data_IF_916520248146
#
_entry.id   IF_916520248146
#
_cell.length_a   1.000
_cell.length_b   1.000
_cell.length_c   1.000
_cell.angle_alpha   90.00
_cell.angle_beta   90.00
_cell.angle_gamma   90.00
#
_symmetry.space_group_name_H-M   'P 1'
#
loop_
_entity.id
_entity.type
_entity.pdbx_description
1 polymer ?
#
# COMPACT_ATOMS: atom_id res chain seq x y z
N UNK A 1 -12.18 70.56 48.57
CA UNK A 1 -13.46 69.81 48.16
C UNK A 1 -12.73 68.27 48.52
N UNK A 2 -13.69 67.47 48.85
CA UNK A 2 -13.94 65.52 49.02
C UNK A 2 -14.67 64.92 48.03
N UNK A 3 -13.60 63.82 47.92
CA UNK A 3 -13.76 63.07 46.70
C UNK A 3 -13.98 61.70 47.98
N UNK A 4 -15.17 61.07 47.78
CA UNK A 4 -15.42 59.63 48.25
C UNK A 4 -14.63 58.64 47.75
N UNK A 5 -14.14 57.65 48.31
CA UNK A 5 -14.37 56.73 47.88
C UNK A 5 -15.39 55.49 48.84
N UNK A 6 -16.07 55.11 47.86
CA UNK A 6 -17.15 54.19 48.16
C UNK A 6 -16.82 52.48 47.42
N UNK A 7 -17.01 51.51 49.30
CA UNK A 7 -16.61 50.05 48.76
C UNK A 7 -17.28 49.24 48.20
N UNK A 8 -16.35 47.91 47.54
CA UNK A 8 -16.99 47.13 47.26
C UNK A 8 -16.66 45.87 48.11
N UNK A 9 -17.12 45.47 49.21
CA UNK A 9 -18.41 44.02 48.87
C UNK A 9 -17.20 43.03 49.12
N UNK A 10 -17.42 42.64 50.33
CA UNK A 10 -17.84 40.95 50.99
C UNK A 10 -18.55 40.53 50.56
N UNK A 11 -17.65 39.36 49.34
CA UNK A 11 -18.53 38.62 47.91
C UNK A 11 -17.76 37.26 47.80
N UNK A 12 -16.04 37.51 47.83
CA UNK A 12 -15.38 36.22 47.94
C UNK A 12 -15.27 34.95 48.39
N UNK A 13 -15.49 35.31 49.63
CA UNK A 13 -15.02 34.36 50.81
C UNK A 13 -16.42 33.03 50.34
N UNK A 14 -17.21 33.02 50.51
CA UNK A 14 -18.59 32.36 50.40
C UNK A 14 -18.30 31.38 49.16
N UNK A 15 -18.11 31.81 48.34
CA UNK A 15 -18.39 31.81 46.99
C UNK A 15 -16.53 29.88 46.91
N UNK A 16 -15.74 30.46 47.07
CA UNK A 16 -15.07 30.01 47.90
C UNK A 16 -14.76 28.71 48.78
N UNK A 17 -16.04 29.10 49.68
CA UNK A 17 -15.91 27.74 50.68
C UNK A 17 -17.21 26.84 50.13
N UNK A 18 -17.75 27.46 48.95
CA UNK A 18 -18.93 26.52 47.96
C UNK A 18 -18.28 25.65 47.31
N UNK A 19 -17.02 26.37 46.76
CA UNK A 19 -16.20 25.41 45.34
C UNK A 19 -15.47 24.21 45.76
N UNK A 20 -15.14 24.31 47.46
CA UNK A 20 -14.15 23.48 48.20
C UNK A 20 -14.99 22.46 48.77
N UNK A 21 -16.16 22.52 49.15
CA UNK A 21 -17.41 21.87 49.62
C UNK A 21 -17.79 20.69 48.66
N UNK A 22 -17.67 21.61 47.56
CA UNK A 22 -18.23 20.84 46.25
C UNK A 22 -16.91 20.06 45.96
N UNK A 23 -15.63 19.97 45.91
CA UNK A 23 -14.77 19.75 45.85
C UNK A 23 -14.26 18.46 46.51
N UNK A 24 -14.55 18.58 47.59
CA UNK A 24 -14.87 17.22 48.65
C UNK A 24 -16.22 16.62 48.44
N UNK A 25 -16.97 16.64 48.46
CA UNK A 25 -18.22 16.02 48.05
C UNK A 25 -17.56 14.98 46.99
N UNK A 26 -17.22 15.78 45.94
CA UNK A 26 -16.84 14.72 44.81
C UNK A 26 -15.42 13.68 44.91
N UNK A 27 -14.98 14.37 45.98
CA UNK A 27 -13.48 13.00 46.22
C UNK A 27 -14.42 11.89 47.08
N UNK A 28 -15.58 12.17 48.20
CA UNK A 28 -16.24 11.32 49.54
C UNK A 28 -17.11 10.18 48.50
N UNK A 29 -17.92 10.79 47.30
CA UNK A 29 -18.34 10.47 46.26
C UNK A 29 -17.40 9.10 45.34
N UNK A 30 -16.38 9.61 44.94
CA UNK A 30 -15.25 9.00 44.07
C UNK A 30 -14.94 8.22 45.20
N UNK A 31 -14.74 8.24 45.97
CA UNK A 31 -13.92 7.38 47.27
C UNK A 31 -14.99 5.78 47.70
N UNK A 32 -16.09 6.61 47.74
CA UNK A 32 -16.96 5.80 48.34
C UNK A 32 -17.54 4.54 47.10
N UNK A 33 -17.66 5.25 45.51
CA UNK A 33 -17.57 4.64 44.62
C UNK A 33 -16.80 3.40 44.22
N UNK A 34 -15.28 3.98 44.56
CA UNK A 34 -14.22 2.93 44.23
C UNK A 34 -14.44 1.87 45.41
N UNK A 35 -15.08 2.15 46.59
CA UNK A 35 -14.92 1.01 47.80
C UNK A 35 -16.17 -0.18 47.32
N UNK A 36 -17.09 0.27 46.22
CA UNK A 36 -18.24 -0.46 45.93
C UNK A 36 -17.74 -1.06 44.75
N UNK A 37 -16.92 -1.06 44.00
CA UNK A 37 -16.02 -1.85 43.14
C UNK A 37 -15.66 -3.26 43.94
N UNK A 38 -16.02 -4.43 43.08
CA UNK A 38 -15.53 -5.80 43.73
C UNK A 38 -13.92 -5.95 43.74
N UNK A 39 -13.02 -6.25 44.07
CA UNK A 39 -11.75 -6.43 44.31
C UNK A 39 -11.53 -7.47 43.40
N UNK A 40 -10.45 -6.95 42.28
CA UNK A 40 -10.02 -7.49 41.16
C UNK A 40 -9.49 -9.30 41.61
N UNK A 41 -10.38 -10.32 41.14
CA UNK A 41 -10.24 -11.26 40.97
C UNK A 41 -9.51 -11.68 40.16
N UNK A 42 -8.22 -11.54 40.06
CA UNK A 42 -6.78 -12.13 39.73
C UNK A 42 -6.81 -13.32 39.38
N UNK A 43 -7.84 -14.32 38.51
CA UNK A 43 -7.73 -15.25 38.39
C UNK A 43 -8.40 -15.80 37.29
N UNK A 44 -8.30 -15.93 35.85
CA UNK A 44 -8.55 -16.46 35.01
C UNK A 44 -7.79 -15.90 33.59
N UNK A 45 -7.28 -14.79 33.11
CA UNK A 45 -6.64 -14.12 31.79
C UNK A 45 -5.88 -14.39 31.64
N UNK A 46 -4.52 -14.52 33.14
CA UNK A 46 -2.99 -14.64 33.00
C UNK A 46 -2.69 -15.82 32.49
N UNK A 47 -2.97 -17.09 32.38
CA UNK A 47 -2.66 -18.44 32.09
C UNK A 47 -2.61 -18.76 30.50
N UNK A 48 -2.41 -17.92 29.67
CA UNK A 48 -2.81 -18.51 27.88
C UNK A 48 -1.17 -17.36 27.35
N UNK A 49 -0.57 -16.50 27.86
CA UNK A 49 0.81 -15.95 28.10
C UNK A 49 2.09 -16.58 28.49
N UNK A 50 2.04 -17.24 29.17
CA UNK A 50 3.40 -18.14 29.75
C UNK A 50 3.79 -19.25 28.78
N UNK A 51 4.07 -19.18 27.64
CA UNK A 51 5.13 -20.07 26.85
C UNK A 51 6.71 -19.79 27.64
N UNK A 52 6.97 -20.71 27.95
CA UNK A 52 8.56 -20.79 28.82
C UNK A 52 9.27 -20.92 27.44
N UNK A 53 10.53 -20.22 27.98
CA UNK A 53 11.69 -20.17 27.17
C UNK A 53 12.13 -22.04 26.92
N UNK A 54 12.56 -22.15 26.46
CA UNK A 54 13.60 -23.44 26.20
C UNK A 54 12.75 -24.41 25.23
N UNK A 55 12.02 -24.47 23.62
CA UNK A 55 12.41 -25.44 22.76
C UNK A 55 12.43 -24.55 21.42
N UNK A 56 14.22 -24.90 21.06
CA UNK A 56 14.43 -24.56 19.50
C UNK A 56 13.67 -25.20 18.69
N UNK A 57 12.45 -24.81 18.24
CA UNK A 57 11.95 -25.54 16.86
C UNK A 57 12.58 -24.70 15.58
N UNK A 58 13.43 -24.99 14.96
CA UNK A 58 13.90 -24.44 13.59
C UNK A 58 13.19 -23.78 13.29
N UNK A 59 12.85 -22.58 12.33
CA UNK A 59 11.66 -21.55 11.68
C UNK A 59 11.31 -23.16 10.37
N UNK A 60 10.37 -23.53 11.08
CA UNK A 60 9.34 -23.94 10.55
C UNK A 60 9.39 -23.43 9.11
N UNK A 61 9.42 -23.78 8.23
CA UNK A 61 9.67 -23.59 6.87
C UNK A 61 7.97 -22.90 6.55
N UNK A 62 7.64 -21.49 6.52
CA UNK A 62 6.22 -20.99 6.19
C UNK A 62 6.19 -21.39 4.72
N UNK A 63 5.54 -22.07 4.09
CA UNK A 63 5.01 -22.43 2.74
C UNK A 63 5.50 -21.42 1.78
N UNK A 64 5.97 -21.10 0.48
CA UNK A 64 6.34 -19.87 -0.14
C UNK A 64 4.94 -19.00 -0.39
N UNK A 65 3.60 -20.08 -0.17
CA UNK A 65 2.50 -19.71 -0.61
C UNK A 65 1.64 -18.74 0.72
N UNK A 66 2.37 -18.97 1.89
CA UNK A 66 1.99 -18.37 3.15
C UNK A 66 2.91 -17.18 3.28
N UNK A 67 3.42 -16.45 2.70
CA UNK A 67 4.11 -15.35 2.91
C UNK A 67 4.79 -14.56 1.26
N UNK A 68 4.78 -13.55 1.82
CA UNK A 68 5.13 -12.63 0.70
C UNK A 68 6.45 -11.53 0.93
N UNK A 69 7.28 -11.07 -0.38
CA UNK A 69 8.25 -10.01 -0.20
C UNK A 69 8.05 -8.86 -0.54
N UNK A 70 8.18 -7.74 0.07
CA UNK A 70 7.88 -6.23 -0.44
C UNK A 70 9.14 -5.94 -1.32
N UNK A 71 8.68 -5.40 -2.45
CA UNK A 71 9.32 -5.07 -3.38
C UNK A 71 9.12 -3.18 -3.46
N UNK A 72 10.06 -2.03 -2.97
CA UNK A 72 10.23 -1.02 -3.44
C UNK A 72 11.24 -0.41 -3.56
N UNK A 73 10.63 0.43 -4.99
CA UNK A 73 11.77 1.35 -5.48
C UNK A 73 11.91 3.09 -5.00
N UNK A 74 13.22 2.99 -4.69
CA UNK A 74 12.99 4.89 -4.01
C UNK A 74 13.97 5.65 -4.71
N UNK A 75 13.96 6.62 -5.07
CA UNK A 75 14.50 8.12 -5.51
C UNK A 75 13.97 9.23 -4.67
N UNK A 76 15.02 9.88 -4.20
CA UNK A 76 15.13 11.18 -3.62
C UNK A 76 13.77 11.22 -2.76
N UNK A 77 13.57 10.01 -1.84
CA UNK A 77 12.44 10.04 -0.64
C UNK A 77 13.27 9.09 0.04
N UNK A 78 14.00 9.08 0.68
CA UNK A 78 14.67 8.71 1.87
C UNK A 78 14.00 8.78 2.95
N UNK A 79 13.47 9.95 3.45
CA UNK A 79 12.53 10.43 4.93
C UNK A 79 11.54 9.11 4.86
N UNK A 80 10.65 9.36 3.99
CA UNK A 80 9.53 8.79 3.33
C UNK A 80 9.81 7.11 3.61
N UNK A 81 10.97 6.69 2.57
CA UNK A 81 11.10 5.43 2.66
C UNK A 81 11.33 4.45 3.64
N UNK A 82 11.83 5.97 5.15
CA UNK A 82 11.98 5.49 6.50
C UNK A 82 10.97 4.93 7.41
N UNK A 83 9.89 6.13 7.00
CA UNK A 83 8.74 6.19 7.34
C UNK A 83 7.66 4.61 7.07
N UNK A 84 7.36 4.59 6.27
CA UNK A 84 7.12 3.36 4.68
C UNK A 84 7.68 2.55 5.81
N UNK A 85 8.80 1.87 6.08
CA UNK A 85 9.50 0.50 6.18
C UNK A 85 9.25 0.63 7.53
N UNK A 86 9.36 1.43 8.55
CA UNK A 86 8.37 1.22 9.89
C UNK A 86 6.92 0.85 10.15
N UNK A 87 6.58 1.12 9.01
CA UNK A 87 4.83 0.40 9.05
C UNK A 87 4.99 -0.70 8.07
N UNK A 88 5.86 -0.92 7.08
CA UNK A 88 5.37 -2.35 6.91
C UNK A 88 5.90 -3.51 7.35
N UNK A 89 7.36 -3.09 7.97
CA UNK A 89 8.03 -4.11 8.58
C UNK A 89 6.95 -5.03 9.87
N UNK A 90 5.96 -4.29 10.19
CA UNK A 90 4.88 -4.81 10.95
C UNK A 90 3.85 -5.69 10.45
N UNK A 91 3.92 -5.84 9.28
CA UNK A 91 2.81 -6.72 8.26
C UNK A 91 2.67 -8.09 8.38
N UNK A 92 1.45 -8.48 8.66
CA UNK A 92 1.74 -10.06 8.89
C UNK A 92 2.08 -10.96 7.83
N UNK A 93 2.22 -12.17 7.62
CA UNK A 93 3.18 -12.65 6.48
C UNK A 93 4.34 -11.69 5.70
N UNK A 94 4.52 -11.06 5.52
CA UNK A 94 5.92 -10.12 5.52
C UNK A 94 6.97 -11.54 5.83
N UNK A 95 8.11 -11.64 5.11
CA UNK A 95 8.89 -12.42 4.57
C UNK A 95 10.08 -11.61 4.75
N UNK A 96 10.09 -10.57 3.68
CA UNK A 96 11.32 -9.79 3.39
C UNK A 96 11.35 -8.48 2.72
N UNK A 97 11.79 -7.60 2.59
CA UNK A 97 11.66 -6.39 2.28
C UNK A 97 13.04 -6.16 1.15
N UNK A 98 12.80 -5.83 0.12
CA UNK A 98 13.82 -5.14 -0.76
C UNK A 98 13.56 -4.01 -1.24
N UNK A 99 14.71 -3.17 -0.94
CA UNK A 99 14.85 -1.98 -1.26
C UNK A 99 15.97 -1.04 -2.51
N UNK A 100 14.77 -1.31 -3.68
CA UNK A 100 15.20 -1.06 -5.05
C UNK A 100 16.04 0.41 -5.31
N UNK A 101 17.61 0.72 -4.67
CA UNK A 101 17.88 1.77 -4.80
C UNK A 101 18.93 2.45 -5.79
N UNK A 102 17.54 3.52 -6.05
CA UNK A 102 17.95 4.56 -7.72
C UNK A 102 18.70 5.68 -7.12
N UNK A 103 19.08 5.93 -6.38
CA UNK A 103 20.05 7.42 -5.82
C UNK A 103 21.17 7.05 -6.13
N UNK A 104 21.52 7.29 -7.34
CA UNK A 104 22.89 6.70 -8.18
C UNK A 104 23.64 7.81 -7.42
N UNK A 105 25.28 7.10 -6.93
CA UNK A 105 26.03 7.65 -6.14
C UNK A 105 25.87 8.20 -4.64
N UNK A 106 24.73 7.96 -3.63
CA UNK A 106 24.43 8.01 -2.37
C UNK A 106 24.54 6.93 -1.69
N UNK A 107 24.73 6.98 -0.18
CA UNK A 107 24.96 5.46 0.49
C UNK A 107 23.08 5.56 0.90
N UNK A 108 22.75 4.28 0.63
CA UNK A 108 21.42 3.58 1.48
C UNK A 108 21.34 3.82 2.66
N UNK A 109 20.51 4.12 3.39
CA UNK A 109 20.64 4.14 5.37
C UNK A 109 20.15 2.67 6.00
N UNK A 110 21.31 2.08 5.70
CA UNK A 110 22.00 0.86 6.04
C UNK A 110 22.20 0.96 7.54
N UNK A 111 23.26 1.89 7.60
CA UNK A 111 23.98 2.11 8.95
C UNK A 111 22.23 2.15 9.61
N UNK A 112 21.83 4.14 9.61
CA UNK A 112 20.81 4.34 10.11
C UNK A 112 19.64 2.94 10.61
N UNK A 113 19.15 2.29 9.18
CA UNK A 113 18.39 0.87 9.36
C UNK A 113 19.05 0.19 10.80
N UNK A 114 19.86 -0.21 10.22
CA UNK A 114 20.42 -1.43 11.61
C UNK A 114 20.41 -1.10 13.00
N UNK A 115 20.84 0.59 12.77
CA UNK A 115 20.98 1.23 14.37
C UNK A 115 19.88 1.59 15.01
N UNK A 116 18.38 1.31 14.51
CA UNK A 116 16.99 1.36 14.68
C UNK A 116 16.50 -0.29 14.95
N UNK A 117 17.36 -1.27 15.17
CA UNK A 117 17.18 -2.59 15.29
C UNK A 117 16.61 -3.01 16.73
N UNK A 118 16.16 -4.56 17.11
CA UNK A 118 15.75 -5.17 15.90
C UNK A 118 14.58 -5.31 15.14
N UNK A 119 14.70 -5.78 14.09
CA UNK A 119 13.36 -5.20 13.34
C UNK A 119 12.86 -6.91 12.90
N UNK A 120 11.56 -6.75 12.62
CA UNK A 120 10.47 -8.20 12.55
C UNK A 120 11.23 -9.21 11.04
N UNK A 121 11.33 -8.48 10.57
CA UNK A 121 12.23 -8.87 9.07
C UNK A 121 12.96 -8.36 8.62
N UNK A 122 14.21 -8.62 7.57
CA UNK A 122 15.14 -8.70 6.76
C UNK A 122 14.93 -7.57 6.01
N UNK A 123 15.38 -6.61 5.66
CA UNK A 123 15.65 -5.53 4.95
C UNK A 123 16.63 -5.13 3.87
N UNK A 124 16.72 -5.43 3.03
CA UNK A 124 18.10 -5.87 1.91
C UNK A 124 17.90 -4.36 0.56
N UNK A 125 18.78 -4.17 0.62
CA UNK A 125 19.09 -2.26 -0.02
C UNK A 125 20.29 -3.22 -1.38
N UNK A 126 19.46 -2.68 -2.33
CA UNK A 126 19.70 -3.04 -3.77
C UNK A 126 20.40 -2.05 -4.49
N UNK A 127 21.65 -1.70 -4.47
CA UNK A 127 22.09 -0.51 -4.56
C UNK A 127 21.85 -0.44 -6.71
N UNK A 128 21.21 0.29 -7.79
CA UNK A 128 21.63 0.31 -8.63
C UNK A 128 22.75 0.93 -9.30
N UNK A 129 23.07 0.78 -10.68
CA UNK A 129 24.26 1.21 -11.15
C UNK A 129 23.89 2.55 -12.15
N UNK A 130 22.19 2.30 -12.19
CA UNK A 130 21.50 3.74 -13.52
C UNK A 130 20.20 3.72 -12.79
N UNK A 131 19.66 5.11 -12.82
CA UNK A 131 18.23 5.35 -12.35
C UNK A 131 17.26 4.82 -13.26
N UNK A 132 16.81 3.86 -13.59
CA UNK A 132 15.52 3.58 -14.15
C UNK A 132 14.48 2.55 -13.74
N UNK A 133 13.28 3.07 -14.22
CA UNK A 133 11.71 2.67 -13.58
C UNK A 133 11.78 0.91 -13.41
N UNK A 134 12.35 0.49 -14.48
CA UNK A 134 12.19 -0.94 -14.63
C UNK A 134 12.85 -1.91 -13.48
N UNK A 135 14.08 -1.19 -13.07
CA UNK A 135 15.52 -1.90 -11.92
C UNK A 135 14.24 -2.86 -10.85
N UNK A 136 13.23 -2.18 -10.17
CA UNK A 136 12.17 -3.08 -9.62
C UNK A 136 11.42 -4.49 -9.88
N UNK A 137 11.74 -4.39 -11.46
CA UNK A 137 11.58 -5.26 -12.38
C UNK A 137 12.37 -6.62 -12.69
N UNK A 138 13.42 -6.40 -11.82
CA UNK A 138 14.38 -7.74 -11.71
C UNK A 138 14.33 -8.92 -10.85
N UNK A 139 14.59 -9.96 -11.47
CA UNK A 139 14.18 -11.09 -10.73
C UNK A 139 15.39 -11.67 -9.67
N UNK A 140 15.02 -10.57 -8.48
CA UNK A 140 16.07 -10.90 -7.38
C UNK A 140 16.04 -12.04 -7.00
N UNK A 141 17.50 -12.92 -6.83
CA UNK A 141 17.15 -14.01 -6.05
C UNK A 141 17.12 -14.04 -4.66
N UNK A 142 16.88 -12.96 -4.24
CA UNK A 142 16.17 -13.05 -2.48
C UNK A 142 14.87 -12.81 -2.29
N UNK A 143 14.19 -12.91 -3.71
CA UNK A 143 12.85 -13.06 -3.64
C UNK A 143 12.25 -14.33 -3.76
N UNK A 144 12.10 -15.25 -2.51
CA UNK A 144 11.55 -16.49 -2.29
C UNK A 144 10.57 -17.09 -2.36
N UNK A 145 9.65 -16.06 -2.19
CA UNK A 145 8.38 -16.16 -1.72
C UNK A 145 7.31 -15.74 -3.32
N UNK A 146 6.32 -16.81 -3.44
CA UNK A 146 5.65 -16.81 -4.85
C UNK A 146 5.05 -15.33 -5.06
N UNK A 147 4.59 -14.70 -3.81
CA UNK A 147 3.75 -13.40 -4.09
C UNK A 147 5.05 -12.21 -4.02
N UNK A 148 4.93 -11.53 -4.29
CA UNK A 148 5.44 -10.03 -4.65
C UNK A 148 4.45 -8.71 -4.60
N UNK A 149 4.78 -8.09 -3.16
CA UNK A 149 3.92 -7.16 -3.07
C UNK A 149 4.84 -6.07 -3.35
N UNK A 150 4.56 -5.13 -4.27
CA UNK A 150 4.98 -3.86 -4.88
C UNK A 150 4.46 -2.94 -4.63
N UNK A 151 5.39 -1.65 -4.47
CA UNK A 151 4.93 -0.41 -3.73
C UNK A 151 5.65 0.33 -4.11
N UNK A 152 5.60 1.65 -4.31
CA UNK A 152 5.92 3.31 -4.38
C UNK A 152 5.97 3.55 -3.57
N UNK A 153 7.56 4.39 -3.34
CA UNK A 153 7.65 4.74 -2.23
C UNK A 153 7.21 5.87 -1.47
N UNK A 154 6.10 6.28 -1.93
CA UNK A 154 5.13 7.57 -1.64
C UNK A 154 3.83 6.52 -1.21
N UNK A 155 3.58 5.66 -1.44
CA UNK A 155 2.61 5.22 -1.23
C UNK A 155 2.17 4.14 0.03
N UNK A 156 1.38 4.43 1.17
CA UNK A 156 1.17 3.87 2.58
C UNK A 156 -0.58 3.41 2.27
N UNK A 157 -0.14 1.95 2.26
CA UNK A 157 -1.54 0.97 2.44
C UNK A 157 -1.78 0.38 3.70
N UNK A 158 -3.27 0.54 4.43
CA UNK A 158 -3.31 0.18 5.78
C UNK A 158 -2.93 -1.42 5.87
N UNK A 159 -2.10 -2.45 6.94
CA UNK A 159 -1.71 -3.08 7.30
C UNK A 159 -3.19 -4.16 6.75
N UNK A 160 -4.81 -3.70 7.39
CA UNK A 160 -6.31 -4.91 7.01
C UNK A 160 -5.91 -4.83 5.24
N UNK A 161 -5.97 -3.88 4.63
CA UNK A 161 -6.09 -3.58 3.17
C UNK A 161 -4.90 -4.69 2.34
N UNK A 162 -3.69 -4.66 3.12
CA UNK A 162 -2.88 -5.75 2.63
C UNK A 162 -3.03 -6.65 2.74
N UNK A 163 -3.83 -7.14 4.24
CA UNK A 163 -3.98 -8.36 4.38
C UNK A 163 -4.97 -9.01 3.89
N UNK A 164 -6.06 -8.61 2.87
CA UNK A 164 -7.28 -8.72 2.35
C UNK A 164 -6.96 -8.65 0.99
N UNK A 165 -5.60 -7.77 0.22
CA UNK A 165 -5.36 -8.36 -1.00
C UNK A 165 -4.35 -9.16 -0.73
N UNK A 166 -3.63 -9.52 -0.06
CA UNK A 166 -3.05 -10.92 0.27
C UNK A 166 -4.00 -12.29 0.17
N UNK A 167 -4.83 -12.12 1.19
CA UNK A 167 -5.96 -13.45 0.67
C UNK A 167 -6.49 -13.54 -0.28
N UNK A 168 -6.89 -12.66 -0.96
CA UNK A 168 -7.50 -12.29 -2.40
C UNK A 168 -6.30 -13.29 -3.66
N UNK A 169 -5.15 -12.09 -3.25
CA UNK A 169 -4.18 -12.97 -4.50
C UNK A 169 -3.83 -14.59 -4.38
N UNK A 170 -3.93 -15.17 -3.05
CA UNK A 170 -3.75 -16.44 -2.81
C UNK A 170 -4.84 -16.82 -3.56
N UNK A 171 -5.94 -16.57 -3.83
CA UNK A 171 -6.72 -17.18 -4.75
C UNK A 171 -7.19 -16.92 -6.31
N UNK A 172 -6.18 -16.00 -6.73
CA UNK A 172 -6.14 -15.37 -8.14
C UNK A 172 -4.27 -15.29 -8.03
N UNK A 173 -3.71 -16.10 -7.83
CA UNK A 173 -2.18 -16.39 -7.93
C UNK A 173 -1.71 -15.72 -10.19
N UNK A 174 -2.24 -16.19 -10.92
CA UNK A 174 -2.03 -15.55 -12.06
C UNK A 174 -2.26 -14.25 -12.49
N UNK A 175 -3.09 -13.50 -11.24
CA UNK A 175 -3.43 -12.31 -11.84
C UNK A 175 -2.64 -11.20 -10.98
N UNK A 176 -2.54 -9.65 -11.57
CA UNK A 176 -2.36 -8.16 -10.28
C UNK A 176 -3.15 -7.85 -9.53
N UNK A 177 -3.30 -8.51 -8.27
CA UNK A 177 -4.07 -7.75 -7.87
C UNK A 177 -3.44 -6.88 -6.88
N UNK A 178 -4.57 -5.65 -7.00
CA UNK A 178 -4.05 -4.24 -6.22
C UNK A 178 -5.38 -3.29 -6.33
N UNK A 179 -4.36 -1.65 -5.56
CA UNK A 179 -5.74 -0.96 -5.59
C UNK A 179 -5.70 -0.14 -6.79
N UNK A 180 -5.20 0.26 -7.36
CA UNK A 180 -5.25 1.32 -8.68
C UNK A 180 -5.47 0.65 -9.49
N UNK A 181 -7.02 0.86 -10.15
CA UNK A 181 -7.46 0.64 -11.36
C UNK A 181 -7.15 1.44 -12.29
N UNK A 182 -6.55 1.20 -13.50
CA UNK A 182 -7.16 1.74 -14.89
C UNK A 182 -7.20 1.77 -16.05
N UNK A 183 -7.47 2.24 -17.41
CA UNK A 183 -8.28 1.66 -18.08
C UNK A 183 -7.40 2.27 -19.61
N UNK A 184 -7.59 1.45 -20.95
CA UNK A 184 -7.40 1.84 -22.08
C UNK A 184 -8.79 2.58 -22.88
N UNK A 185 -8.95 3.05 -23.38
CA UNK A 185 -9.88 3.19 -24.20
C UNK A 185 -9.47 3.29 -25.69
N UNK A 186 -10.46 2.74 -26.98
CA UNK A 186 -10.41 2.67 -28.20
C UNK A 186 -11.09 4.27 -28.84
N UNK A 187 -10.58 4.80 -29.83
CA UNK A 187 -11.06 5.98 -30.29
C UNK A 187 -11.51 5.16 -31.78
N UNK A 188 -12.40 5.95 -32.20
CA UNK A 188 -13.03 5.56 -33.75
C UNK A 188 -12.33 5.17 -34.90
N UNK A 189 -10.48 5.65 -34.65
CA UNK A 189 -9.19 5.36 -35.79
C UNK A 189 -8.72 4.20 -34.87
N UNK A 190 -8.94 3.44 -33.77
CA UNK A 190 -8.16 2.21 -33.23
C UNK A 190 -6.81 2.69 -32.36
N UNK A 191 -6.67 3.86 -32.22
CA UNK A 191 -5.81 4.39 -31.33
C UNK A 191 -6.24 4.34 -29.74
N UNK A 192 -5.31 3.93 -29.02
CA UNK A 192 -5.77 3.54 -27.88
C UNK A 192 -5.25 5.15 -26.87
N UNK A 193 -6.16 5.39 -25.59
CA UNK A 193 -5.77 5.94 -25.27
C UNK A 193 -5.61 5.84 -23.13
N UNK A 194 -4.81 5.96 -22.96
CA UNK A 194 -4.29 5.52 -21.23
C UNK A 194 -5.31 6.71 -20.42
N UNK A 195 -6.04 6.34 -19.46
CA UNK A 195 -6.45 6.91 -18.03
C UNK A 195 -7.23 6.38 -17.26
N UNK A 196 -8.27 6.80 -16.79
CA UNK A 196 -9.16 5.84 -15.49
C UNK A 196 -10.66 6.24 -15.79
N UNK A 197 -11.33 6.68 -14.48
CA UNK A 197 -13.23 6.64 -14.61
C UNK A 197 -12.93 8.05 -15.64
N UNK A 198 -12.16 8.83 -15.86
CA UNK A 198 -12.40 10.07 -16.11
C UNK A 198 -13.08 9.81 -17.73
N UNK A 199 -12.56 9.25 -18.12
CA UNK A 199 -12.40 8.14 -19.88
C UNK A 199 -13.93 7.17 -19.73
N UNK A 200 -15.08 7.38 -19.51
CA UNK A 200 -15.93 6.98 -19.63
C UNK A 200 -16.28 6.59 -21.10
N UNK A 201 -16.44 5.39 -21.42
CA UNK A 201 -17.08 4.78 -22.34
C UNK A 201 -18.93 4.77 -22.61
N UNK A 202 -19.04 5.50 -23.26
CA UNK A 202 -20.91 5.85 -23.09
C UNK A 202 -21.25 4.56 -23.56
N UNK A 203 -20.36 3.59 -24.76
CA UNK A 203 -21.30 2.59 -24.56
C UNK A 203 -21.58 1.32 -23.99
N UNK A 204 -20.92 1.46 -22.75
CA UNK A 204 -20.69 0.45 -21.70
C UNK A 204 -22.15 -0.18 -20.86
N UNK A 205 -23.30 0.87 -20.95
CA UNK A 205 -24.51 0.34 -20.39
C UNK A 205 -24.68 0.57 -18.70
N UNK A 206 -23.96 0.02 -17.87
CA UNK A 206 -24.05 0.37 -16.53
C UNK A 206 -22.52 0.31 -15.94
N UNK A 207 -22.20 0.95 -15.48
CA UNK A 207 -20.56 1.28 -14.81
C UNK A 207 -19.34 1.47 -15.51
N UNK A 208 -18.50 2.20 -14.93
CA UNK A 208 -17.06 2.06 -15.55
C UNK A 208 -16.44 0.69 -15.66
N UNK A 209 -15.26 0.58 -16.28
CA UNK A 209 -14.40 -0.88 -16.71
C UNK A 209 -12.56 -0.22 -16.90
N UNK A 210 -11.81 -0.81 -15.80
CA UNK A 210 -10.89 -0.60 -16.44
C UNK A 210 -9.90 -2.44 -16.65
N UNK A 211 -8.94 -1.89 -17.21
CA UNK A 211 -7.99 -3.02 -18.00
C UNK A 211 -7.13 -3.45 -17.58
N UNK A 212 -5.95 -2.74 -16.89
CA UNK A 212 -4.75 -2.49 -16.06
C UNK A 212 -5.06 -2.36 -14.33
N UNK A 213 -4.42 -3.37 -13.73
CA UNK A 213 -3.96 -2.00 -12.06
C UNK A 213 -2.45 -2.58 -12.23
N UNK A 214 -2.29 -0.96 -11.51
CA UNK A 214 -1.33 -0.55 -11.54
C UNK A 214 -0.20 -1.45 -10.33
N UNK A 215 1.08 -1.85 -10.90
CA UNK A 215 2.04 -2.68 -10.20
C UNK A 215 2.70 -1.69 -8.83
N UNK A 216 2.68 -0.27 -8.72
CA UNK A 216 3.13 0.50 -7.65
C UNK A 216 2.27 0.17 -6.60
N UNK A 217 1.05 -0.41 -6.68
CA UNK A 217 0.34 -0.65 -5.07
C UNK A 217 -0.36 -2.14 -5.49
N UNK A 218 0.28 -2.69 -5.41
CA UNK A 218 -0.13 -4.83 -6.11
C UNK A 218 0.53 -6.10 -6.04
N UNK A 219 -0.19 -6.83 -5.27
CA UNK A 219 0.30 -7.79 -5.23
C UNK A 219 0.32 -9.12 -6.89
N UNK A 220 1.23 -9.10 -7.21
CA UNK A 220 1.81 -10.22 -8.25
C UNK A 220 2.73 -11.33 -7.92
N UNK A 221 2.49 -12.67 -9.03
CA UNK A 221 3.52 -13.75 -8.69
C UNK A 221 4.66 -13.46 -9.13
N UNK A 222 6.06 -13.88 -8.13
CA UNK A 222 7.35 -13.30 -8.94
C UNK A 222 7.69 -13.79 -10.56
N UNK A 223 6.61 -15.20 -10.72
CA UNK A 223 7.69 -15.57 -12.08
C UNK A 223 7.37 -14.51 -13.41
N UNK A 224 6.37 -13.24 -12.91
CA UNK A 224 6.02 -12.27 -13.98
C UNK A 224 7.14 -11.41 -14.06
N UNK A 225 8.63 -11.61 -12.56
CA UNK A 225 9.31 -11.06 -12.92
C UNK A 225 10.83 -11.14 -14.05
N UNK A 226 10.25 -12.85 -14.35
CA UNK A 226 11.19 -13.46 -15.14
C UNK A 226 10.43 -13.33 -16.57
N UNK A 227 9.38 -13.66 -16.68
CA UNK A 227 8.93 -13.07 -18.00
C UNK A 227 8.87 -11.74 -18.47
N UNK A 228 9.05 -10.82 -17.33
CA UNK A 228 8.83 -9.95 -17.52
C UNK A 228 10.76 -9.35 -18.69
N UNK A 229 11.68 -10.09 -18.21
CA UNK A 229 12.86 -10.39 -18.42
C UNK A 229 13.35 -10.97 -19.92
N UNK A 230 12.03 -11.77 -20.40
CA UNK A 230 11.91 -12.63 -21.25
C UNK A 230 11.36 -11.49 -22.68
N UNK A 231 10.94 -10.26 -22.19
CA UNK A 231 10.26 -10.04 -23.23
C UNK A 231 11.10 -9.28 -24.17
N UNK A 232 10.67 -8.86 -25.38
CA UNK A 232 11.25 -8.43 -26.71
C UNK A 232 12.32 -6.94 -26.19
N UNK A 233 13.74 -7.11 -26.81
CA UNK A 233 14.42 -5.83 -26.38
C UNK A 233 13.69 -4.35 -26.51
N UNK A 234 12.74 -4.20 -27.81
CA UNK A 234 11.62 -3.09 -27.89
C UNK A 234 10.95 -2.11 -26.77
N UNK A 235 10.39 -3.78 -25.73
CA UNK A 235 9.99 -3.28 -24.57
C UNK A 235 10.82 -2.78 -23.52
N UNK A 236 11.79 -3.48 -23.22
CA UNK A 236 12.99 -2.98 -22.58
C UNK A 236 13.10 -1.22 -23.01
N UNK A 237 13.78 -0.97 -24.35
CA UNK A 237 14.19 0.38 -24.54
C UNK A 237 12.82 1.01 -24.44
N UNK A 238 11.72 1.06 -25.03
CA UNK A 238 10.60 1.73 -24.69
C UNK A 238 10.24 2.44 -23.41
N UNK A 239 10.82 1.37 -22.18
CA UNK A 239 10.79 1.74 -21.09
C UNK A 239 12.18 2.54 -20.71
N UNK A 240 12.79 2.21 -20.68
CA UNK A 240 14.28 3.01 -20.71
C UNK A 240 14.19 4.54 -21.17
N UNK A 241 13.49 4.60 -22.15
CA UNK A 241 13.24 6.04 -23.13
C UNK A 241 12.34 6.97 -22.71
N UNK A 242 11.07 6.36 -22.10
CA UNK A 242 10.25 6.64 -21.46
C UNK A 242 10.31 7.16 -19.68
N UNK A 243 10.93 6.49 -19.35
CA UNK A 243 11.30 6.81 -17.83
C UNK A 243 9.77 6.13 -17.04
N UNK A 244 8.50 5.67 -17.91
CA UNK A 244 7.11 5.64 -17.45
C UNK A 244 7.34 4.08 -17.64
N UNK A 245 5.50 4.03 -17.50
CA UNK A 245 4.93 2.74 -18.50
C UNK A 245 5.49 1.40 -18.35
N UNK A 246 6.02 1.30 -17.38
CA UNK A 246 6.76 -0.44 -16.34
C UNK A 246 5.09 -0.92 -16.12
N UNK A 247 4.50 -0.71 -15.15
CA UNK A 247 3.49 -0.92 -14.75
C UNK A 247 2.19 -1.35 -16.16
N UNK A 248 2.48 -0.70 -17.18
CA UNK A 248 1.68 -0.91 -18.21
C UNK A 248 2.14 -2.07 -19.20
N UNK A 249 3.35 -2.21 -19.60
CA UNK A 249 4.52 -3.16 -19.74
C UNK A 249 4.00 -4.54 -19.10
N UNK A 250 3.82 -4.60 -17.37
CA UNK A 250 3.60 -5.72 -16.69
C UNK A 250 2.38 -6.15 -17.06
N UNK A 251 1.31 -5.30 -16.87
CA UNK A 251 0.13 -5.63 -17.19
C UNK A 251 -0.32 -6.14 -19.03
N UNK A 252 0.67 -5.98 -19.63
CA UNK A 252 1.09 -6.84 -20.87
C UNK A 252 1.46 -8.14 -20.84
N UNK A 253 2.04 -8.39 -20.25
CA UNK A 253 2.51 -9.38 -19.81
C UNK A 253 2.24 -10.72 -19.29
N UNK A 254 1.38 -10.23 -18.31
CA UNK A 254 0.40 -11.03 -17.13
C UNK A 254 -0.78 -11.08 -18.57
N UNK A 255 -1.67 -10.55 -19.17
CA UNK A 255 -2.11 -10.33 -19.99
C UNK A 255 -2.11 -11.45 -21.26
N UNK A 256 -0.77 -11.38 -21.29
CA UNK A 256 -0.25 -12.27 -22.54
C UNK A 256 -0.14 -13.74 -21.81
N UNK A 257 0.37 -13.70 -20.75
CA UNK A 257 0.68 -15.01 -20.11
C UNK A 257 -0.79 -15.64 -20.03
N UNK A 258 -1.86 -15.11 -19.42
CA UNK A 258 -3.65 -15.03 -19.12
C UNK A 258 -3.60 -16.32 -20.55
N UNK A 259 -3.62 -15.46 -21.48
CA UNK A 259 -4.14 -15.75 -22.57
C UNK A 259 -3.53 -16.69 -23.85
N UNK A 260 -2.38 -17.28 -22.97
CA UNK A 260 -1.84 -18.69 -23.74
C UNK A 260 -2.44 -19.69 -22.50
N UNK A 261 -2.52 -19.50 -21.34
CA UNK A 261 -2.79 -20.56 -20.46
C UNK A 261 -3.95 -20.66 -19.83
N UNK A 262 -5.21 -20.04 -20.37
CA UNK A 262 -6.45 -19.55 -19.96
C UNK A 262 -7.03 -19.73 -20.87
N UNK A 263 -8.04 -21.00 -20.52
CA UNK A 263 -9.33 -20.66 -21.81
C UNK A 263 -10.08 -19.92 -21.40
N UNK A 264 -10.16 -19.23 -20.20
CA UNK A 264 -11.12 -17.68 -20.02
C UNK A 264 -10.49 -16.45 -20.09
N UNK A 265 -11.03 -15.52 -21.26
CA UNK A 265 -10.65 -14.52 -21.29
C UNK A 265 -10.33 -13.26 -19.97
N UNK A 266 -9.45 -13.70 -18.95
CA UNK A 266 -9.80 -12.59 -17.82
C UNK A 266 -8.50 -11.52 -18.27
N UNK A 267 -9.14 -10.59 -17.58
CA UNK A 267 -8.20 -9.36 -17.23
C UNK A 267 -6.74 -9.49 -16.56
N UNK A 268 -5.88 -8.73 -17.05
CA UNK A 268 -4.46 -8.77 -16.29
C UNK A 268 -4.54 -8.49 -14.61
N UNK A 269 -5.29 -7.84 -14.17
CA UNK A 269 -5.89 -7.24 -13.05
C UNK A 269 -6.96 -7.47 -12.10
N UNK A 270 -7.23 -7.24 -11.14
CA UNK A 270 -8.35 -7.38 -10.50
C UNK A 270 -8.33 -6.43 -8.74
N UNK A 271 -8.94 -5.53 -9.33
CA UNK A 271 -9.12 -4.69 -8.48
C UNK A 271 -10.16 -4.81 -7.17
N UNK A 272 -9.20 -4.24 -5.90
CA UNK A 272 -9.45 -4.74 -4.74
C UNK A 272 -9.26 -3.39 -4.11
N UNK A 273 -10.61 -2.59 -3.77
CA UNK A 273 -11.18 -1.24 -3.50
C UNK A 273 -10.40 -0.53 -1.23
N UNK A 274 -9.13 -0.40 -1.70
CA UNK A 274 -8.68 -0.02 -0.32
C UNK A 274 -9.57 1.04 0.28
N UNK A 275 -9.54 0.39 1.57
CA UNK A 275 -10.00 1.43 2.97
C UNK A 275 -9.14 2.62 3.07
N UNK A 276 -7.88 2.20 3.36
CA UNK A 276 -7.15 3.24 3.52
C UNK A 276 -5.87 3.39 2.73
N UNK A 277 -5.91 4.00 1.99
CA UNK A 277 -4.74 3.72 0.72
C UNK A 277 -4.42 5.66 0.82
N UNK A 278 -3.31 5.96 0.96
CA UNK A 278 -2.44 7.38 1.66
C UNK A 278 -1.26 7.91 0.28
N UNK A 279 -1.15 8.57 0.22
CA UNK A 279 -0.09 9.29 -0.93
C UNK A 279 0.61 10.30 0.04
N UNK A 280 1.78 9.63 0.12
CA UNK A 280 2.62 10.32 1.03
C UNK A 280 3.69 11.67 0.24
N UNK A 281 3.64 11.40 -0.93
CA UNK A 281 4.24 12.64 -1.88
C UNK A 281 5.22 13.59 -0.76
N UNK A 282 3.66 14.54 -0.43
CA UNK A 282 4.11 15.82 0.18
C UNK A 282 5.35 15.46 1.24
N UNK A 283 5.08 14.49 2.20
CA UNK A 283 5.86 14.54 3.06
C UNK A 283 7.11 14.17 2.98
N UNK A 284 7.85 13.86 1.83
CA UNK A 284 9.19 14.12 1.56
C UNK A 284 9.88 15.46 1.85
N UNK A 285 11.04 15.21 2.22
CA UNK A 285 11.90 16.91 2.74
C UNK A 285 12.58 16.99 1.60
N UNK A 286 13.00 16.12 0.23
CA UNK A 286 13.45 16.64 -0.62
C UNK A 286 12.99 17.48 -1.40
N UNK A 287 11.41 17.67 -2.00
CA UNK A 287 10.96 18.28 -2.30
C UNK A 287 10.90 17.98 -3.70
N UNK A 288 11.07 16.69 -3.61
CA UNK A 288 11.08 15.80 -4.81
C UNK A 288 9.16 15.27 -5.14
N UNK A 289 8.86 16.18 -6.30
CA UNK A 289 7.80 15.58 -6.99
C UNK A 289 7.39 14.45 -7.92
N UNK A 290 6.38 13.85 -7.91
CA UNK A 290 6.24 12.07 -8.39
C UNK A 290 5.93 12.89 -9.96
N UNK A 291 6.54 11.88 -10.54
CA UNK A 291 6.45 11.88 -12.06
C UNK A 291 4.95 12.18 -12.69
N UNK A 292 3.60 11.60 -12.06
CA UNK A 292 3.04 11.96 -12.68
C UNK A 292 2.35 13.75 -12.74
N UNK A 293 3.14 14.39 -11.67
CA UNK A 293 3.20 15.88 -12.10
C UNK A 293 3.62 16.45 -14.07
N UNK A 294 5.03 15.38 -14.40
CA UNK A 294 5.09 16.09 -15.48
C UNK A 294 3.85 16.37 -16.91
N UNK A 295 3.73 17.51 -17.14
CA UNK A 295 2.55 17.19 -18.16
C UNK A 295 2.63 16.71 -19.27
N UNK A 296 3.58 15.61 -19.59
CA UNK A 296 3.78 14.69 -20.74
C UNK A 296 3.32 13.30 -19.77
N UNK A 297 3.30 13.29 -18.58
CA UNK A 297 3.48 11.88 -18.10
C UNK A 297 1.96 11.33 -18.56
N UNK A 298 0.57 11.56 -18.53
CA UNK A 298 -0.21 11.25 -19.27
C UNK A 298 -0.20 11.00 -20.85
N UNK A 299 -0.01 11.55 -21.77
CA UNK A 299 0.53 11.23 -22.60
C UNK A 299 1.00 10.25 -23.60
N UNK A 300 2.28 10.53 -22.20
CA UNK A 300 3.41 8.98 -22.72
C UNK A 300 2.51 7.66 -22.20
N UNK A 301 1.93 7.71 -21.28
CA UNK A 301 1.08 6.37 -20.96
C UNK A 301 0.45 5.91 -22.22
N UNK A 302 -0.71 6.76 -23.05
CA UNK A 302 -1.50 6.66 -23.60
C UNK A 302 -0.09 6.20 -24.92
N UNK A 303 0.97 7.33 -25.35
CA UNK A 303 2.22 6.41 -26.22
C UNK A 303 2.57 5.09 -26.03
N UNK A 304 2.69 4.39 -24.76
CA UNK A 304 3.18 3.63 -24.45
C UNK A 304 2.17 2.17 -24.52
N UNK A 305 0.90 2.48 -24.69
CA UNK A 305 -0.17 1.71 -24.73
C UNK A 305 -0.28 1.32 -26.50
N UNK A 306 -0.05 2.18 -27.34
CA UNK A 306 -0.04 2.03 -28.88
C UNK A 306 1.31 1.20 -29.03
N UNK A 307 2.55 1.78 -28.80
CA UNK A 307 3.67 1.40 -28.88
C UNK A 307 3.46 -0.42 -27.91
N UNK A 308 3.46 -0.65 -27.18
CA UNK A 308 3.31 -2.09 -26.59
C UNK A 308 2.42 -2.92 -27.53
N UNK A 309 1.10 -2.62 -27.53
CA UNK A 309 0.14 -3.21 -28.73
C UNK A 309 0.99 -3.49 -30.31
N UNK A 310 1.43 -2.26 -30.58
CA UNK A 310 2.41 -2.62 -31.70
C UNK A 310 3.41 -4.00 -31.80
N UNK A 311 4.47 -3.57 -30.64
CA UNK A 311 5.40 -4.84 -30.85
C UNK A 311 4.64 -6.41 -30.43
N UNK A 312 3.95 -6.41 -29.69
CA UNK A 312 3.30 -7.33 -29.30
C UNK A 312 1.99 -7.86 -30.21
N UNK A 313 1.99 -7.11 -31.54
CA UNK A 313 0.64 -6.97 -32.67
C UNK A 313 -0.67 -6.89 -32.24
N UNK A 314 -0.94 -7.19 -30.97
CA UNK A 314 -2.18 -6.98 -30.45
C UNK A 314 -2.06 -6.33 -29.24
N UNK A 315 -3.41 -5.73 -29.16
CA UNK A 315 -3.85 -5.27 -27.84
C UNK A 315 -4.19 -6.28 -26.90
N UNK A 316 -3.16 -7.10 -25.63
CA UNK A 316 -3.86 -7.70 -25.13
C UNK A 316 -4.87 -7.60 -24.13
N UNK A 317 -4.44 -6.68 -23.39
CA UNK A 317 -5.40 -5.70 -22.37
C UNK A 317 -6.94 -6.50 -22.75
N UNK A 318 -8.09 -7.05 -21.17
CA UNK A 318 -9.31 -7.29 -21.36
C UNK A 318 -9.90 -6.20 -20.54
N UNK A 319 -10.85 -5.86 -20.63
CA UNK A 319 -11.63 -5.12 -19.50
C UNK A 319 -12.38 -6.04 -18.44
N UNK A 320 -12.58 -5.62 -17.04
CA UNK A 320 -13.02 -5.79 -15.70
C UNK A 320 -13.92 -4.57 -15.40
N UNK A 321 -15.05 -5.67 -14.90
CA UNK A 321 -15.47 -4.24 -13.78
C UNK A 321 -15.68 -5.06 -12.16
N UNK A 322 -14.87 -6.28 -12.03
CA UNK A 322 -15.28 -6.85 -10.65
C UNK A 322 -14.31 -5.48 -10.21
N UNK A 323 -14.81 -5.48 -8.61
CA UNK A 323 -14.16 -4.69 -7.57
C UNK A 323 -14.40 -5.66 -6.51
N UNK A 324 -13.03 -6.03 -5.90
CA UNK A 324 -13.34 -6.78 -4.28
C UNK A 324 -13.32 -6.05 -3.29
N UNK A 325 -14.50 -6.09 -2.83
CA UNK A 325 -14.28 -5.35 -1.17
C UNK A 325 -14.12 -6.47 -0.06
N UNK A 326 -13.42 -6.42 1.07
CA UNK A 326 -14.25 -7.43 2.38
C UNK A 326 -15.26 -7.21 3.03
N UNK A 327 -15.94 -8.46 3.03
CA UNK A 327 -17.24 -8.21 3.44
C UNK A 327 -17.41 -8.06 5.15
N UNK A 328 -17.89 -7.06 5.30
CA UNK A 328 -18.03 -7.08 6.85
C UNK A 328 -16.57 -5.61 6.94
N UNK A 329 -16.11 -4.92 6.52
CA UNK A 329 -15.15 -3.78 6.69
C UNK A 329 -14.72 -3.11 5.89
N UNK A 330 -14.74 -1.56 5.96
CA UNK A 330 -14.10 -1.31 7.43
C UNK A 330 -15.35 -1.26 8.33
N UNK A 331 -16.97 -1.07 8.02
CA UNK A 331 -18.21 -1.44 8.48
C UNK A 331 -18.57 -2.50 8.50
N UNK A 332 -18.94 -2.72 9.67
CA UNK A 332 -19.69 -4.43 10.04
C UNK A 332 -20.61 -4.62 9.38
N UNK A 333 -21.98 -3.75 8.60
CA UNK A 333 -22.69 -3.71 7.46
C UNK A 333 -22.52 -3.58 6.42
N UNK A 334 -21.26 -3.21 6.34
CA UNK A 334 -21.37 -2.78 4.46
C UNK A 334 -21.97 -3.21 3.29
N UNK A 335 -22.43 -4.56 3.27
CA UNK A 335 -23.34 -4.99 2.51
C UNK A 335 -24.56 -4.48 2.67
N UNK A 336 -24.83 -3.77 3.50
CA UNK A 336 -26.47 -3.35 3.55
C UNK A 336 -26.52 -1.63 3.43
N UNK A 337 -24.65 -0.90 3.62
CA UNK A 337 -24.85 0.70 3.57
C UNK A 337 -24.81 0.78 2.16
N UNK A 338 -25.84 1.57 2.20
CA UNK A 338 -26.46 2.66 0.99
C UNK A 338 -25.18 3.71 0.98
N UNK A 339 -23.99 3.23 -0.12
CA UNK A 339 -22.82 3.96 0.05
C UNK A 339 -23.29 5.34 -0.64
#
# INVERSE_FOLDING_TARGET
>A
MRVCLRGCRVRSLRWAHIIIASLLLLLLVGAALTSLLPPAEDRALTGIFRRGASTSVPPTSVGRHESFTVVMQTYNRTDVLLKLLNHYQAVPHLQRVIIVWNNIGKQPPRQLWQSLGPHPVPVIFKEQSVNRMRNRLQPFPEIETDAVLMLDDDTLVSVPDISFAFSVWKQFPEQIVGFVPRTHVTTASGIYSYGSFELQNPDTGAGDKYSMVLVGAAFFHRRFLQLFQEQPVEVHTLLDETQNCDDIAMNFVVAQELARNSRALLSSGLFVRPVDLRNLERDASSGYLGMWHRAEHLLQRSYCLNKLAQIYGVMPLRYSNLMLSQFGFPSYANHKSHV
#
